data_IF_972365567636
#
_entry.id   IF_972365567636
#
_cell.length_a   1.000
_cell.length_b   1.000
_cell.length_c   1.000
_cell.angle_alpha   90.00
_cell.angle_beta   90.00
_cell.angle_gamma   90.00
#
_symmetry.space_group_name_H-M   'P 1'
#
loop_
_entity.id
_entity.type
_entity.pdbx_description
1 polymer ?
#
# COMPACT_ATOMS: atom_id res chain seq x y z
N UNK A 1 -25.02 16.03 6.56
CA UNK A 1 -23.53 15.08 6.22
C UNK A 1 -24.28 14.61 4.88
N UNK A 2 -23.24 14.98 3.68
CA UNK A 2 -23.37 14.69 2.55
C UNK A 2 -22.71 13.19 2.19
N UNK A 3 -23.51 12.53 1.72
CA UNK A 3 -23.56 11.20 1.43
C UNK A 3 -22.60 10.93 0.81
N UNK A 4 -21.23 10.24 0.84
CA UNK A 4 -20.11 10.32 -0.02
C UNK A 4 -20.68 8.98 -0.94
N UNK A 5 -20.74 9.72 -2.55
CA UNK A 5 -20.85 8.68 -3.52
C UNK A 5 -19.81 8.14 -4.17
N UNK A 6 -19.60 7.06 -3.97
CA UNK A 6 -18.58 5.85 -4.42
C UNK A 6 -18.81 5.04 -5.65
N UNK A 7 -17.98 5.30 -6.67
CA UNK A 7 -18.14 4.81 -8.43
C UNK A 7 -18.15 3.11 -7.81
N UNK A 8 -19.29 2.65 -8.55
CA UNK A 8 -19.36 1.15 -8.58
C UNK A 8 -17.22 0.52 -8.73
N UNK A 9 -17.56 -0.37 -7.88
CA UNK A 9 -16.29 -0.98 -7.68
C UNK A 9 -15.43 -1.56 -8.81
N UNK A 10 -16.24 -1.76 -10.41
CA UNK A 10 -15.65 -2.82 -10.83
C UNK A 10 -15.27 -1.50 -12.15
N UNK A 11 -15.63 -0.08 -11.87
CA UNK A 11 -15.42 0.45 -12.56
C UNK A 11 -13.55 1.20 -12.30
N UNK A 12 -13.51 1.11 -10.92
CA UNK A 12 -11.82 1.49 -10.26
C UNK A 12 -11.01 0.24 -11.27
N UNK A 13 -11.70 -1.07 -11.05
CA UNK A 13 -10.66 -1.93 -11.03
C UNK A 13 -10.17 -1.78 -13.41
N UNK A 14 -11.48 -1.91 -13.47
CA UNK A 14 -10.96 -1.71 -14.85
C UNK A 14 -10.52 -0.36 -15.44
N UNK A 15 -10.31 0.85 -14.50
CA UNK A 15 -9.50 1.87 -15.24
C UNK A 15 -8.22 1.54 -14.73
N UNK A 16 -8.14 0.86 -13.43
CA UNK A 16 -6.29 0.88 -12.80
C UNK A 16 -6.06 -0.56 -12.48
N UNK A 17 -6.95 -1.16 -13.20
CA UNK A 17 -6.11 -3.01 -12.89
C UNK A 17 -4.99 -3.07 -13.21
N UNK A 18 -4.62 -2.53 -14.75
CA UNK A 18 -3.20 -3.10 -15.54
C UNK A 18 -2.02 -2.43 -15.07
N UNK A 19 -2.37 -1.02 -15.07
CA UNK A 19 -1.28 -0.19 -13.95
C UNK A 19 -1.10 -0.42 -12.51
N UNK A 20 -2.10 -1.23 -11.87
CA UNK A 20 -1.66 -1.73 -10.34
C UNK A 20 -1.19 -3.18 -10.81
N UNK A 21 -1.57 -3.70 -11.67
CA UNK A 21 -0.93 -5.15 -11.46
C UNK A 21 0.87 -5.25 -12.52
N UNK A 22 0.96 -3.99 -12.95
CA UNK A 22 2.41 -3.89 -13.54
C UNK A 22 3.29 -3.26 -12.43
N UNK A 23 2.87 -2.47 -11.30
CA UNK A 23 3.11 -2.06 -9.96
C UNK A 23 3.78 -3.56 -8.66
N UNK A 24 2.27 -4.02 -9.14
CA UNK A 24 2.77 -5.20 -8.56
C UNK A 24 3.45 -6.25 -9.07
N UNK A 25 3.70 -6.63 -10.14
CA UNK A 25 5.04 -7.02 -10.79
C UNK A 25 6.23 -6.62 -10.99
N UNK A 26 6.44 -5.24 -10.38
CA UNK A 26 7.69 -4.59 -10.61
C UNK A 26 8.28 -4.98 -8.77
N UNK A 27 7.17 -4.99 -8.19
CA UNK A 27 7.49 -5.46 -6.33
C UNK A 27 7.43 -6.49 -6.09
N UNK A 28 6.82 -7.48 -6.79
CA UNK A 28 7.08 -9.25 -6.41
C UNK A 28 7.86 -10.06 -7.67
N UNK A 29 8.25 -9.64 -8.58
CA UNK A 29 8.70 -10.02 -9.88
C UNK A 29 7.27 -10.32 -10.80
N UNK A 30 7.73 -11.18 -12.02
CA UNK A 30 6.16 -10.94 -12.66
C UNK A 30 5.64 -12.66 -12.36
N UNK A 31 5.89 -13.46 -11.91
CA UNK A 31 5.22 -14.74 -11.33
C UNK A 31 4.23 -14.59 -10.49
N UNK A 32 4.66 -13.40 -9.71
CA UNK A 32 3.70 -13.43 -8.35
C UNK A 32 2.89 -12.28 -8.39
N UNK A 33 2.99 -11.02 -9.38
CA UNK A 33 2.03 -9.89 -9.57
C UNK A 33 0.92 -10.03 -9.31
N UNK A 34 0.26 -11.18 -10.35
CA UNK A 34 -1.28 -11.48 -10.35
C UNK A 34 -1.62 -11.92 -9.71
N UNK A 35 -1.21 -12.54 -8.24
CA UNK A 35 -1.89 -12.89 -7.08
C UNK A 35 -1.63 -12.08 -6.56
N UNK A 36 -0.79 -11.28 -6.11
CA UNK A 36 -0.56 -10.24 -5.34
C UNK A 36 -1.26 -8.92 -5.53
N UNK A 37 -1.66 -8.74 -7.14
CA UNK A 37 -3.06 -7.59 -7.45
C UNK A 37 -4.55 -8.19 -7.23
N UNK A 38 -5.17 -9.68 -6.98
CA UNK A 38 -5.88 -10.41 -6.92
C UNK A 38 -6.33 -10.28 -5.75
N UNK A 39 -5.31 -10.94 -4.56
CA UNK A 39 -5.45 -10.67 -3.22
C UNK A 39 -5.62 -8.81 -2.93
N UNK A 40 -4.86 -7.98 -3.53
CA UNK A 40 -4.98 -6.36 -3.14
C UNK A 40 -6.44 -5.95 -3.47
N UNK A 41 -6.83 -6.13 -4.76
CA UNK A 41 -8.31 -6.27 -5.06
C UNK A 41 -9.26 -6.80 -4.17
N UNK A 42 -9.44 -7.92 -3.70
CA UNK A 42 -10.10 -8.82 -2.72
C UNK A 42 -10.27 -7.88 -1.49
N UNK A 43 -8.43 -7.39 -0.79
CA UNK A 43 -8.86 -6.80 0.17
C UNK A 43 -9.66 -5.51 0.19
N UNK A 44 -9.37 -4.68 -1.35
CA UNK A 44 -9.38 -3.37 -1.68
C UNK A 44 -11.71 -3.34 -1.42
N UNK A 45 -11.73 -4.60 -2.11
CA UNK A 45 -13.21 -4.69 -2.49
C UNK A 45 -14.11 -4.91 -1.06
N UNK A 46 -13.55 -5.45 -0.08
CA UNK A 46 -14.06 -5.65 1.14
C UNK A 46 -13.94 -4.47 2.01
N UNK A 47 -13.55 -3.48 1.75
CA UNK A 47 -12.92 -2.26 2.53
C UNK A 47 -13.48 -1.26 1.78
N UNK A 48 -14.03 -1.20 0.81
CA UNK A 48 -14.49 0.09 -0.32
C UNK A 48 -15.86 0.03 0.22
N UNK A 49 -16.83 -0.39 0.70
CA UNK A 49 -18.05 0.51 1.48
C UNK A 49 -18.12 1.26 2.48
N UNK A 50 -16.89 0.90 3.04
CA UNK A 50 -16.29 1.59 4.23
C UNK A 50 -15.63 3.30 4.31
N UNK A 51 -15.17 3.59 2.77
CA UNK A 51 -14.72 4.81 2.65
C UNK A 51 -15.67 6.09 2.83
N UNK A 52 -15.01 6.51 3.28
CA UNK A 52 -15.22 8.07 3.62
C UNK A 52 -15.43 9.33 2.92
N UNK A 53 -14.62 8.97 1.93
CA UNK A 53 -14.22 10.32 0.44
C UNK A 53 -13.93 9.48 -0.89
N UNK A 54 -14.58 10.04 -1.86
CA UNK A 54 -14.37 9.36 -3.01
C UNK A 54 -12.81 10.02 -3.92
N UNK A 55 -12.72 11.29 -3.40
CA UNK A 55 -10.84 12.19 -4.59
C UNK A 55 -9.86 11.26 -4.02
N UNK A 56 -9.69 10.37 -3.76
CA UNK A 56 -8.03 9.68 -4.31
C UNK A 56 -8.52 8.30 -4.00
N UNK A 57 -9.71 7.69 -4.85
CA UNK A 57 -9.80 5.97 -4.26
C UNK A 57 -8.57 5.83 -5.93
N UNK A 58 -7.74 6.22 -7.06
CA UNK A 58 -6.90 5.81 -7.24
C UNK A 58 -5.47 5.08 -6.47
N UNK A 59 -5.32 6.22 -5.62
CA UNK A 59 -3.96 6.60 -4.53
C UNK A 59 -4.31 5.21 -3.58
N UNK A 60 -5.59 5.15 -3.51
CA UNK A 60 -6.02 4.24 -2.36
C UNK A 60 -5.64 3.13 -2.79
N UNK A 61 -6.18 2.08 -4.14
CA UNK A 61 -5.90 1.34 -4.49
C UNK A 61 -4.52 0.95 -4.58
N UNK A 62 -3.47 1.79 -4.81
CA UNK A 62 -2.15 1.78 -5.31
C UNK A 62 -1.34 1.12 -3.49
N UNK A 63 -1.93 2.03 -2.43
CA UNK A 63 -1.96 1.28 -1.41
C UNK A 63 -2.20 0.15 -0.78
N UNK A 64 -3.02 -0.06 -0.98
CA UNK A 64 -3.75 -1.41 -1.07
C UNK A 64 -2.78 -2.23 -1.64
N UNK A 65 -2.55 -2.04 -2.62
CA UNK A 65 -1.43 -2.91 -3.86
C UNK A 65 -0.41 -3.21 -3.05
N UNK A 66 0.21 -2.29 -2.86
CA UNK A 66 1.82 -1.75 -1.95
C UNK A 66 1.83 -2.68 -0.71
N UNK A 67 1.23 -2.07 0.14
CA UNK A 67 0.77 -3.20 1.66
C UNK A 67 0.51 -4.92 1.05
N UNK A 68 -0.05 -5.33 0.43
CA UNK A 68 -0.61 -6.48 -0.24
C UNK A 68 0.77 -7.08 -0.75
N UNK A 69 1.61 -6.62 -1.49
CA UNK A 69 3.29 -6.60 -1.94
C UNK A 69 3.91 -7.04 -1.17
N UNK A 70 3.95 -5.85 -0.47
CA UNK A 70 5.29 -5.95 1.13
C UNK A 70 4.86 -7.50 1.89
N UNK A 71 3.70 -7.90 2.17
CA UNK A 71 3.02 -8.63 3.02
C UNK A 71 3.41 -9.77 2.61
N UNK A 72 2.85 -10.10 1.08
CA UNK A 72 3.40 -11.24 0.52
C UNK A 72 5.28 -11.40 0.35
N UNK A 73 6.34 -10.16 0.51
CA UNK A 73 7.50 -10.63 0.64
C UNK A 73 7.80 -11.04 1.36
N UNK A 74 7.18 -10.07 2.70
CA UNK A 74 7.58 -10.71 4.58
C UNK A 74 7.10 -11.68 4.51
N UNK A 75 6.18 -12.78 4.20
CA UNK A 75 5.81 -14.35 3.91
C UNK A 75 6.65 -14.72 3.65
N UNK A 76 7.32 -14.83 2.02
CA UNK A 76 8.04 -15.60 1.42
C UNK A 76 9.68 -15.34 2.35
N UNK A 77 9.99 -14.60 2.79
CA UNK A 77 11.08 -14.18 3.63
C UNK A 77 11.15 -15.53 4.77
N UNK A 78 10.13 -15.24 5.78
CA UNK A 78 9.66 -16.10 7.03
C UNK A 78 9.95 -17.69 6.46
N UNK A 79 9.32 -17.82 5.18
CA UNK A 79 9.87 -19.30 4.80
C UNK A 79 11.09 -19.78 4.17
N UNK A 80 11.71 -19.02 3.64
CA UNK A 80 13.05 -19.03 3.84
C UNK A 80 14.20 -18.17 5.20
N UNK A 81 13.60 -19.37 6.06
CA UNK A 81 14.04 -19.55 7.57
C UNK A 81 15.83 -20.31 6.65
N UNK A 82 16.40 -18.88 6.47
CA UNK A 82 18.29 -18.84 6.49
C UNK A 82 18.70 -18.03 7.15
N UNK A 83 19.97 -18.09 7.64
CA UNK A 83 21.06 -17.94 8.76
C UNK A 83 21.75 -16.32 7.96
N UNK A 84 21.10 -15.58 6.62
CA UNK A 84 21.57 -14.97 5.92
C UNK A 84 20.81 -13.52 6.73
N UNK A 85 21.22 -12.13 6.52
CA UNK A 85 20.64 -11.06 7.54
C UNK A 85 19.54 -10.67 5.52
N UNK A 86 18.53 -10.17 5.41
CA UNK A 86 17.88 -9.69 4.99
C UNK A 86 18.50 -9.12 3.58
N UNK A 87 18.38 -9.44 2.86
CA UNK A 87 18.17 -8.91 1.07
C UNK A 87 17.91 -7.22 1.18
N UNK A 88 18.15 -6.10 0.93
CA UNK A 88 17.99 -5.17 1.14
C UNK A 88 16.98 -4.69 -0.16
N UNK A 89 16.02 -4.88 -0.02
CA UNK A 89 14.80 -4.79 -1.42
C UNK A 89 15.41 -3.36 -1.46
N UNK A 90 16.16 -3.00 -2.71
CA UNK A 90 16.06 -1.69 -3.43
C UNK A 90 14.50 -1.36 -3.75
N UNK A 91 13.86 -0.82 -2.25
CA UNK A 91 12.64 -0.17 -2.81
C UNK A 91 12.99 0.94 -3.94
N UNK A 92 12.00 0.76 -5.16
CA UNK A 92 11.88 1.52 -6.19
C UNK A 92 11.69 3.13 -5.55
N UNK A 93 13.12 3.83 -5.59
CA UNK A 93 12.98 5.37 -5.34
C UNK A 93 11.98 5.98 -5.61
N UNK A 94 10.96 6.07 -6.52
CA UNK A 94 9.94 6.90 -7.28
C UNK A 94 8.79 6.60 -6.62
N UNK A 95 8.42 5.96 -5.66
CA UNK A 95 6.70 5.73 -4.83
C UNK A 95 7.18 6.93 -3.50
N UNK A 96 8.00 6.58 -3.15
CA UNK A 96 8.57 7.44 -1.56
C UNK A 96 8.10 8.49 -2.21
N UNK A 97 8.64 9.45 -2.92
CA UNK A 97 9.17 10.52 -3.51
C UNK A 97 7.91 11.20 -3.81
N UNK A 98 6.88 10.68 -4.18
CA UNK A 98 5.49 11.11 -4.57
C UNK A 98 4.71 11.67 -3.19
N UNK A 99 4.50 10.19 -1.89
CA UNK A 99 4.34 10.23 -1.00
C UNK A 99 4.27 11.40 -0.30
N UNK A 100 6.31 11.17 -0.49
CA UNK A 100 7.24 12.25 0.51
C UNK A 100 6.84 13.57 0.24
N UNK A 101 6.98 13.67 -1.01
CA UNK A 101 6.38 15.07 -1.51
C UNK A 101 4.90 15.88 -1.19
N UNK A 102 3.77 15.03 -0.92
CA UNK A 102 2.58 15.18 -0.77
C UNK A 102 2.68 15.68 0.84
N UNK A 103 3.13 15.22 1.89
CA UNK A 103 3.56 15.32 2.88
C UNK A 103 4.55 16.04 3.55
N UNK A 104 5.80 16.95 2.41
CA UNK A 104 6.55 17.33 3.07
C UNK A 104 5.81 18.59 3.41
N UNK A 105 4.81 19.45 3.32
CA UNK A 105 4.15 20.66 3.55
C UNK A 105 3.50 20.51 5.39
N UNK A 106 3.48 19.17 5.84
CA UNK A 106 2.30 18.61 7.12
C UNK A 106 4.11 18.91 8.40
N UNK A 107 3.67 19.19 9.47
CA UNK A 107 4.68 19.28 10.82
C UNK A 107 5.13 18.00 10.49
N UNK A 108 6.54 17.64 11.18
CA UNK A 108 7.34 16.79 11.31
C UNK A 108 6.81 15.26 11.76
N UNK A 109 6.13 15.81 12.81
CA UNK A 109 5.35 14.53 13.96
C UNK A 109 3.96 13.79 12.68
N UNK A 110 3.58 14.77 12.10
CA UNK A 110 2.53 13.98 11.22
C UNK A 110 3.18 13.51 9.90
N UNK A 111 4.01 14.20 9.25
CA UNK A 111 4.65 13.67 8.27
C UNK A 111 5.39 12.28 8.91
N UNK A 112 6.27 11.92 10.00
CA UNK A 112 6.46 10.48 10.48
C UNK A 112 5.27 9.84 10.98
N UNK A 113 4.08 9.89 11.79
CA UNK A 113 3.22 9.36 12.10
C UNK A 113 2.48 8.41 10.58
N UNK A 114 2.55 9.59 9.64
CA UNK A 114 1.83 9.11 8.00
C UNK A 114 2.77 8.05 7.45
N UNK A 115 4.35 8.14 8.05
CA UNK A 115 5.35 7.39 6.90
C UNK A 115 5.30 6.25 7.73
N UNK A 116 5.37 6.14 9.06
CA UNK A 116 4.70 4.81 9.83
C UNK A 116 3.93 4.15 9.92
N UNK A 117 2.77 5.00 9.56
CA UNK A 117 1.33 3.97 8.97
C UNK A 117 1.38 3.78 7.89
N UNK A 118 2.05 4.50 6.74
CA UNK A 118 1.70 4.08 5.41
C UNK A 118 3.01 3.36 4.53
N UNK A 119 3.83 3.43 5.03
CA UNK A 119 5.40 2.82 4.74
C UNK A 119 5.66 1.83 5.18
N UNK A 120 5.60 1.88 6.73
CA UNK A 120 5.65 0.90 7.76
C UNK A 120 4.74 0.09 8.29
N UNK A 121 3.85 0.69 7.71
CA UNK A 121 2.04 -0.77 7.75
C UNK A 121 2.17 -0.81 9.53
N UNK A 122 2.56 0.28 10.58
CA UNK A 122 2.44 0.01 11.81
C UNK A 122 1.09 0.09 12.27
N UNK A 123 0.16 -0.14 13.23
CA UNK A 123 -0.60 0.01 14.22
C UNK A 123 -0.51 1.20 15.03
N UNK A 124 -1.65 1.69 15.39
CA UNK A 124 -1.34 3.06 15.75
C UNK A 124 -0.76 2.97 17.50
N UNK A 125 -0.87 1.31 18.02
CA UNK A 125 0.15 1.58 19.15
C UNK A 125 1.76 1.38 18.70
N UNK A 126 1.93 0.66 18.03
CA UNK A 126 3.20 0.78 17.66
C UNK A 126 4.00 1.94 16.49
N UNK A 127 2.95 2.79 15.82
CA UNK A 127 3.14 4.23 15.80
C UNK A 127 3.29 5.16 16.93
N UNK A 128 2.76 4.88 18.39
CA UNK A 128 2.98 6.14 19.37
C UNK A 128 3.87 5.43 19.93
N UNK A 129 4.58 4.29 19.93
CA UNK A 129 5.89 3.34 20.72
C UNK A 129 7.05 4.17 19.82
N UNK A 130 6.87 4.57 18.81
CA UNK A 130 7.52 5.24 17.78
C UNK A 130 8.06 6.52 17.98
N UNK A 131 7.03 7.28 18.24
CA UNK A 131 6.86 8.59 18.15
C UNK A 131 7.31 9.53 19.40
N UNK A 132 6.81 8.45 20.79
CA UNK A 132 7.43 8.64 22.00
C UNK A 132 5.58 9.03 22.70
#
# INVERSE_FOLDING_TARGET
MSAVVLPPFWSLVEAHGGELLVHARRMTGDANGEDVLQDALLRALRAYPRLRHAEHLRAWLYRVTTTTALDHLRARRREVLTDEPPATVSQPEHYDDAFDSLIAELPDGTQAALRLRFVEDLDYEGIAARLG
#
